data_IF_646591053088
#
_entry.id   IF_646591053088
#
_cell.length_a   1.000
_cell.length_b   1.000
_cell.length_c   1.000
_cell.angle_alpha   90.00
_cell.angle_beta   90.00
_cell.angle_gamma   90.00
#
_symmetry.space_group_name_H-M   'P 1'
#
loop_
_entity.id
_entity.type
_entity.pdbx_description
1 polymer ?
#
# COMPACT_ATOMS: atom_id res chain seq x y z
N UNK A 1 0.17 -40.24 -22.02
CA UNK A 1 0.79 -40.05 -20.48
C UNK A 1 2.22 -39.87 -20.77
N UNK A 2 3.15 -40.73 -21.77
CA UNK A 2 4.51 -40.22 -21.43
C UNK A 2 4.74 -38.43 -22.08
N UNK A 3 3.61 -38.41 -22.74
CA UNK A 3 3.91 -36.56 -23.34
C UNK A 3 3.67 -35.57 -22.25
N UNK A 4 2.70 -36.13 -20.67
CA UNK A 4 2.42 -35.25 -19.95
C UNK A 4 3.05 -35.30 -18.61
N UNK A 5 3.80 -36.49 -18.53
CA UNK A 5 4.98 -36.95 -17.47
C UNK A 5 6.30 -35.96 -18.21
N UNK A 6 6.88 -36.05 -19.36
CA UNK A 6 7.57 -35.26 -19.66
C UNK A 6 7.30 -33.70 -20.02
N UNK A 7 5.89 -32.93 -20.05
CA UNK A 7 5.79 -31.40 -19.37
C UNK A 7 6.00 -31.70 -18.29
N UNK A 8 5.70 -32.19 -16.94
CA UNK A 8 6.11 -32.01 -15.88
C UNK A 8 7.12 -31.78 -15.76
N UNK A 9 7.90 -33.06 -16.25
CA UNK A 9 9.56 -32.85 -15.66
C UNK A 9 10.05 -31.49 -16.54
N UNK A 10 9.76 -31.10 -17.66
CA UNK A 10 10.35 -29.87 -18.03
C UNK A 10 10.14 -28.91 -17.02
N UNK A 11 8.85 -28.66 -16.63
CA UNK A 11 8.13 -27.92 -15.67
C UNK A 11 9.16 -27.68 -14.31
N UNK A 12 9.24 -28.96 -14.06
CA UNK A 12 10.11 -28.78 -12.52
C UNK A 12 11.25 -28.67 -13.09
N UNK A 13 12.29 -28.86 -14.07
CA UNK A 13 13.47 -28.24 -14.18
C UNK A 13 13.71 -26.90 -14.59
N UNK A 14 12.73 -26.33 -14.62
CA UNK A 14 12.42 -24.61 -15.29
C UNK A 14 12.67 -24.25 -14.22
N UNK A 15 11.30 -24.67 -12.71
CA UNK A 15 11.55 -24.11 -11.84
C UNK A 15 13.01 -24.32 -10.93
N UNK A 16 13.24 -25.41 -10.94
CA UNK A 16 14.46 -25.76 -10.23
C UNK A 16 15.65 -24.98 -11.22
N UNK A 17 16.20 -24.52 -12.01
CA UNK A 17 16.72 -23.61 -12.57
C UNK A 17 16.71 -22.13 -12.06
N UNK A 18 15.58 -21.85 -11.86
CA UNK A 18 15.15 -20.44 -11.96
C UNK A 18 14.79 -20.42 -10.34
N UNK A 19 14.87 -21.29 -9.56
CA UNK A 19 15.26 -20.72 -8.40
C UNK A 19 16.34 -21.13 -7.88
N UNK A 20 17.57 -21.49 -8.59
CA UNK A 20 18.84 -21.36 -8.27
C UNK A 20 19.50 -19.91 -8.24
N UNK A 21 19.18 -19.47 -10.30
CA UNK A 21 19.22 -18.29 -10.10
C UNK A 21 18.10 -17.08 -9.37
N UNK A 22 17.56 -17.19 -8.76
CA UNK A 22 17.04 -16.50 -8.04
C UNK A 22 17.77 -16.47 -6.93
N UNK A 23 18.11 -17.32 -6.35
CA UNK A 23 18.77 -17.58 -5.36
C UNK A 23 20.27 -16.94 -5.49
N UNK A 24 20.60 -17.44 -6.56
CA UNK A 24 22.62 -16.89 -7.03
C UNK A 24 22.35 -15.39 -7.07
N UNK A 25 21.39 -14.87 -7.59
CA UNK A 25 21.19 -13.27 -7.90
C UNK A 25 20.62 -12.26 -6.69
N UNK A 26 20.14 -12.42 -5.73
CA UNK A 26 19.06 -11.63 -4.54
C UNK A 26 18.25 -10.83 -5.47
N UNK A 27 17.11 -11.68 -5.72
CA UNK A 27 15.93 -11.25 -6.47
C UNK A 27 14.80 -10.79 -5.69
N UNK A 28 14.34 -9.84 -5.80
CA UNK A 28 13.13 -8.67 -4.69
C UNK A 28 12.10 -10.01 -4.78
N UNK A 29 12.08 -9.18 -3.44
CA UNK A 29 10.78 -9.93 -2.64
C UNK A 29 9.78 -10.27 -3.22
N UNK A 30 9.11 -9.53 -4.39
CA UNK A 30 7.88 -9.41 -4.98
C UNK A 30 8.14 -10.78 -5.83
N UNK A 31 9.27 -11.03 -6.65
CA UNK A 31 9.90 -12.08 -7.32
C UNK A 31 9.63 -13.27 -6.14
N UNK A 32 10.32 -12.99 -5.31
CA UNK A 32 10.37 -14.55 -4.26
C UNK A 32 9.16 -14.78 -4.08
N UNK A 33 8.42 -14.03 -3.82
CA UNK A 33 6.68 -14.09 -3.24
C UNK A 33 5.83 -15.17 -4.30
N UNK A 34 5.92 -14.59 -6.17
CA UNK A 34 5.44 -14.76 -6.93
C UNK A 34 6.00 -16.57 -7.15
N UNK A 35 7.50 -16.01 -7.46
CA UNK A 35 7.88 -17.89 -7.75
C UNK A 35 7.50 -18.82 -6.54
N UNK A 36 7.35 -18.52 -4.96
CA UNK A 36 6.75 -19.51 -4.06
C UNK A 36 5.35 -19.64 -4.51
N UNK A 37 4.51 -18.93 -4.76
CA UNK A 37 3.07 -19.17 -5.63
C UNK A 37 2.82 -20.07 -6.76
N UNK A 38 3.83 -19.99 -8.01
CA UNK A 38 4.00 -20.60 -8.75
C UNK A 38 3.98 -22.56 -8.36
N UNK A 39 5.51 -22.28 -7.20
CA UNK A 39 5.63 -23.39 -7.01
C UNK A 39 4.16 -24.31 -6.11
N UNK A 40 3.30 -23.79 -5.18
CA UNK A 40 2.28 -24.03 -4.80
C UNK A 40 1.65 -24.44 -5.68
N UNK A 41 1.21 -24.07 -6.65
CA UNK A 41 0.41 -24.36 -8.08
C UNK A 41 1.13 -25.53 -8.69
N UNK A 42 1.92 -25.33 -8.83
CA UNK A 42 2.87 -26.44 -9.55
C UNK A 42 2.31 -28.04 -9.15
N UNK A 43 3.23 -27.49 -7.38
CA UNK A 43 2.33 -28.45 -6.44
C UNK A 43 1.35 -29.69 -6.63
N UNK A 44 0.25 -28.50 -6.51
CA UNK A 44 -1.34 -28.87 -6.69
C UNK A 44 -1.82 -29.64 -7.77
N UNK A 45 -1.21 -29.27 -8.99
CA UNK A 45 -0.83 -29.99 -9.97
C UNK A 45 -0.63 -31.58 -9.81
N UNK A 46 0.61 -31.13 -8.98
CA UNK A 46 1.27 -32.91 -9.05
C UNK A 46 0.86 -34.09 -8.40
N UNK A 47 -0.15 -33.66 -7.47
CA UNK A 47 -0.97 -33.93 -6.28
C UNK A 47 -2.14 -34.61 -6.97
N UNK A 48 -2.60 -33.82 -8.20
CA UNK A 48 -3.92 -34.35 -8.67
C UNK A 48 -3.59 -35.25 -10.06
N UNK A 49 -2.42 -34.94 -10.21
CA UNK A 49 -2.16 -36.27 -11.29
C UNK A 49 -1.20 -37.23 -10.29
N UNK A 50 -1.04 -37.01 -9.69
CA UNK A 50 0.10 -38.12 -8.70
C UNK A 50 -0.73 -39.92 -9.12
N UNK A 51 -1.54 -39.76 -9.68
CA UNK A 51 -1.51 -41.44 -10.61
C UNK A 51 -0.81 -41.72 -11.69
N UNK A 52 -0.14 -40.82 -12.27
CA UNK A 52 0.69 -40.76 -13.58
C UNK A 52 2.11 -41.10 -13.30
N UNK A 53 2.62 -40.89 -12.26
CA UNK A 53 3.87 -40.97 -11.44
C UNK A 53 4.41 -42.52 -10.80
N UNK A 54 5.13 -42.75 -11.38
CA UNK A 54 6.01 -44.15 -9.98
C UNK A 54 5.84 -43.39 -9.05
N UNK A 55 6.02 -44.07 -7.38
CA UNK A 55 5.45 -43.79 -6.08
C UNK A 55 6.60 -42.85 -5.81
N UNK A 56 7.98 -43.87 -6.08
CA UNK A 56 9.64 -42.95 -5.78
C UNK A 56 10.04 -41.86 -6.27
N UNK A 57 9.38 -41.69 -7.78
CA UNK A 57 9.18 -40.36 -8.70
C UNK A 57 8.62 -39.41 -7.73
N UNK A 58 7.30 -39.52 -7.33
CA UNK A 58 6.37 -38.64 -7.00
C UNK A 58 7.03 -37.93 -5.39
N UNK A 59 7.50 -39.07 -4.54
CA UNK A 59 8.40 -38.78 -3.54
C UNK A 59 9.35 -37.76 -3.78
N UNK A 60 9.85 -37.92 -4.65
CA UNK A 60 11.38 -37.68 -4.97
C UNK A 60 10.82 -35.89 -5.63
N UNK A 61 9.68 -35.58 -6.84
CA UNK A 61 9.34 -34.20 -6.67
C UNK A 61 8.73 -34.28 -5.84
N UNK A 62 7.91 -34.50 -5.04
CA UNK A 62 7.20 -33.49 -3.89
C UNK A 62 8.26 -33.23 -2.56
N UNK A 63 9.55 -33.92 -2.45
CA UNK A 63 11.02 -33.95 -1.31
C UNK A 63 11.41 -32.58 -2.13
N UNK A 64 11.81 -32.16 -3.27
CA UNK A 64 12.56 -31.57 -4.20
C UNK A 64 12.17 -30.20 -4.05
N UNK A 65 10.52 -30.08 -4.61
CA UNK A 65 9.54 -29.41 -4.21
C UNK A 65 8.98 -28.37 -3.24
N UNK A 66 9.31 -29.20 -1.68
CA UNK A 66 9.14 -28.59 -0.48
C UNK A 66 10.66 -28.11 -0.05
N UNK A 67 11.79 -28.41 -0.95
CA UNK A 67 13.27 -27.99 -0.32
C UNK A 67 13.32 -26.37 -1.33
N UNK A 68 12.87 -26.52 -2.43
CA UNK A 68 12.94 -24.91 -3.28
C UNK A 68 12.00 -23.95 -2.43
N UNK A 69 10.49 -24.80 -1.97
CA UNK A 69 9.63 -23.67 -1.00
C UNK A 69 10.18 -23.08 0.18
N UNK A 70 10.92 -24.38 1.02
CA UNK A 70 11.57 -23.54 1.68
C UNK A 70 12.70 -22.75 1.71
N UNK A 71 13.58 -22.91 0.89
CA UNK A 71 14.82 -22.24 0.54
C UNK A 71 14.31 -20.92 -0.21
N UNK A 72 13.17 -20.46 -0.97
CA UNK A 72 12.32 -19.42 -1.05
C UNK A 72 12.11 -18.69 -0.31
N UNK A 73 11.55 -19.19 1.11
CA UNK A 73 11.11 -18.71 2.05
C UNK A 73 11.94 -18.15 3.20
N UNK A 74 13.40 -19.16 3.40
CA UNK A 74 14.23 -18.13 4.40
C UNK A 74 14.59 -17.14 2.96
N UNK A 75 14.94 -17.29 1.55
CA UNK A 75 15.48 -15.81 0.98
C UNK A 75 14.56 -14.71 1.35
N UNK A 76 13.20 -14.96 1.21
CA UNK A 76 12.19 -13.74 1.26
C UNK A 76 12.24 -13.17 2.76
N UNK A 77 12.36 -14.02 3.44
CA UNK A 77 12.29 -13.39 5.13
C UNK A 77 13.97 -12.70 5.41
N UNK A 78 14.81 -13.34 4.57
CA UNK A 78 16.27 -12.34 4.57
C UNK A 78 15.43 -11.49 3.65
N UNK A 79 15.69 -11.07 2.65
CA UNK A 79 15.33 -10.09 2.34
C UNK A 79 14.71 -8.64 2.70
N UNK A 80 13.21 -9.40 2.98
CA UNK A 80 12.49 -8.69 3.90
C UNK A 80 13.23 -7.96 5.37
N UNK A 81 14.03 -8.45 6.09
CA UNK A 81 14.51 -8.50 7.14
C UNK A 81 15.92 -7.86 6.65
N UNK A 82 16.31 -7.61 5.80
CA UNK A 82 17.39 -6.48 5.27
C UNK A 82 16.65 -5.17 4.33
N UNK A 83 15.47 -5.48 4.22
CA UNK A 83 14.63 -4.38 3.71
C UNK A 83 13.94 -3.49 4.98
N UNK A 84 14.02 -4.14 6.02
CA UNK A 84 13.79 -3.58 7.55
C UNK A 84 14.74 -3.11 8.30
N UNK A 85 16.32 -3.81 8.19
CA UNK A 85 17.22 -2.93 8.45
C UNK A 85 17.45 -1.74 7.63
N UNK A 86 16.90 -1.18 6.90
CA UNK A 86 17.18 0.28 7.05
C UNK A 86 15.60 0.61 6.43
N UNK A 87 14.90 0.99 7.39
CA UNK A 87 14.28 1.91 7.04
C UNK A 87 14.47 3.14 6.56
N UNK A 88 14.82 3.89 5.13
CA UNK A 88 15.34 4.93 5.31
C UNK A 88 15.01 5.94 6.12
N UNK A 89 15.51 6.36 6.70
CA UNK A 89 15.08 7.71 7.66
C UNK A 89 14.91 8.75 6.93
N UNK A 90 13.22 7.99 6.44
CA UNK A 90 12.29 9.53 5.75
C UNK A 90 12.46 10.34 6.45
N UNK A 91 12.52 10.96 7.79
CA UNK A 91 12.14 11.81 8.94
C UNK A 91 14.15 11.70 9.44
N UNK A 92 14.17 12.77 9.86
CA UNK A 92 15.81 13.09 10.06
C UNK A 92 15.45 13.94 11.17
N UNK A 93 16.14 14.00 12.26
CA UNK A 93 15.82 14.99 13.29
C UNK A 93 17.05 15.66 13.53
N UNK A 94 17.51 17.00 12.86
CA UNK A 94 18.72 17.58 12.83
C UNK A 94 18.90 18.31 14.59
N UNK A 95 19.73 17.91 15.00
CA UNK A 95 20.04 18.50 16.37
C UNK A 95 21.10 19.97 15.85
N UNK A 96 20.25 21.14 16.05
CA UNK A 96 21.65 22.57 15.10
C UNK A 96 22.26 23.05 16.28
N UNK A 97 22.65 22.51 17.64
CA UNK A 97 22.73 22.87 18.58
C UNK A 97 22.42 24.32 19.28
N UNK A 98 21.15 25.21 18.51
CA UNK A 98 20.60 25.86 19.16
C UNK A 98 19.29 26.16 20.42
N UNK A 99 19.30 26.66 21.01
CA UNK A 99 18.16 26.53 21.52
C UNK A 99 16.68 26.36 21.13
N UNK A 100 15.92 25.43 20.55
CA UNK A 100 14.52 25.36 20.41
C UNK A 100 14.57 23.75 19.93
N UNK A 101 12.92 23.52 19.26
CA UNK A 101 12.63 22.54 18.65
C UNK A 101 13.58 22.09 17.26
N UNK A 102 14.11 20.73 17.79
CA UNK A 102 15.01 20.21 16.47
C UNK A 102 14.59 20.32 15.49
N UNK A 103 15.41 20.44 14.29
CA UNK A 103 14.69 20.49 13.01
C UNK A 103 14.39 19.49 12.29
N UNK A 104 13.19 18.77 11.86
CA UNK A 104 13.06 17.56 11.06
C UNK A 104 13.28 17.68 9.36
N UNK A 105 14.20 17.45 8.92
CA UNK A 105 14.37 16.76 7.62
C UNK A 105 13.69 15.59 6.84
N UNK A 106 13.29 15.81 5.53
CA UNK A 106 12.64 14.94 5.02
C UNK A 106 13.57 14.69 4.01
N UNK A 107 13.93 13.27 3.64
CA UNK A 107 14.12 12.72 2.02
C UNK A 107 13.99 13.32 0.77
N UNK A 108 14.60 13.96 -0.14
CA UNK A 108 13.89 14.77 -0.85
C UNK A 108 13.85 13.79 -1.89
N UNK A 109 14.03 12.93 -2.08
CA UNK A 109 13.70 11.50 -3.43
C UNK A 109 12.28 11.23 -2.44
N UNK A 110 11.97 10.63 -1.53
CA UNK A 110 10.80 10.28 -0.96
C UNK A 110 9.50 11.42 -1.07
N UNK A 111 10.00 12.71 -0.77
CA UNK A 111 9.11 13.38 -1.14
C UNK A 111 8.47 13.71 -2.29
N UNK A 112 9.59 13.55 -3.53
CA UNK A 112 9.46 13.99 -4.41
C UNK A 112 8.80 12.63 -5.01
N UNK A 113 8.69 11.65 -5.06
CA UNK A 113 8.02 10.65 -5.19
C UNK A 113 6.51 10.32 -4.34
N UNK A 114 6.69 10.72 -2.89
CA UNK A 114 5.22 10.94 -2.76
C UNK A 114 4.75 12.02 -2.92
N UNK A 115 4.79 13.37 -3.48
CA UNK A 115 4.51 14.65 -4.02
C UNK A 115 3.31 14.43 -5.14
N UNK A 116 3.89 13.52 -5.70
CA UNK A 116 3.16 12.53 -7.45
C UNK A 116 2.40 11.72 -7.21
N UNK A 117 2.39 11.36 -5.93
CA UNK A 117 1.08 10.06 -5.86
C UNK A 117 0.05 10.61 -4.98
N UNK A 118 0.15 11.33 -3.68
CA UNK A 118 -0.84 12.11 -2.65
C UNK A 118 -0.71 13.91 -2.26
N UNK A 119 -1.75 13.91 -1.95
CA UNK A 119 -1.52 15.49 -1.67
C UNK A 119 -0.84 15.48 -0.05
N UNK A 120 -0.58 17.17 0.17
CA UNK A 120 0.88 17.50 1.01
C UNK A 120 0.01 16.89 2.62
N UNK A 121 -1.94 17.02 2.90
CA UNK A 121 -2.05 16.58 4.04
C UNK A 121 -2.25 15.08 4.19
N UNK A 122 -2.25 14.16 3.18
CA UNK A 122 -2.12 12.59 3.32
C UNK A 122 -0.35 12.35 3.36
N UNK A 123 0.54 12.59 3.00
CA UNK A 123 1.54 12.47 3.46
C UNK A 123 1.86 12.88 4.34
N UNK A 124 1.20 14.07 5.22
CA UNK A 124 1.58 14.80 6.20
C UNK A 124 0.95 13.77 7.58
N UNK A 125 -0.35 12.85 7.33
CA UNK A 125 -0.90 12.09 8.16
C UNK A 125 0.17 11.07 7.84
N UNK A 126 0.76 9.98 7.06
CA UNK A 126 1.87 9.25 6.57
C UNK A 126 2.64 9.25 7.98
N UNK A 127 3.55 10.49 7.48
CA UNK A 127 4.63 10.53 8.04
C UNK A 127 4.34 11.23 9.56
N UNK A 128 3.21 11.29 10.36
CA UNK A 128 3.01 11.54 11.32
C UNK A 128 3.48 13.51 11.65
N UNK A 129 3.92 14.18 10.58
CA UNK A 129 3.99 15.32 10.48
C UNK A 129 2.41 16.25 10.83
N UNK A 130 3.27 17.77 10.89
CA UNK A 130 2.23 18.71 10.59
C UNK A 130 2.40 19.19 8.89
N UNK A 131 0.93 19.48 8.37
CA UNK A 131 1.17 19.64 7.16
C UNK A 131 2.04 21.07 6.45
N UNK A 132 1.99 22.07 7.23
CA UNK A 132 3.00 23.25 7.16
C UNK A 132 4.56 22.62 7.39
N UNK A 133 4.85 21.44 8.02
CA UNK A 133 6.35 21.39 7.95
C UNK A 133 6.70 20.53 6.78
N UNK A 134 5.70 19.53 6.37
CA UNK A 134 5.95 19.02 5.22
C UNK A 134 5.69 19.79 3.61
N UNK A 135 4.78 20.93 3.60
CA UNK A 135 5.07 22.23 3.18
C UNK A 135 6.46 22.53 2.70
N UNK A 136 7.00 23.09 4.06
CA UNK A 136 8.20 23.64 4.50
C UNK A 136 9.29 22.88 3.80
N UNK A 137 9.35 21.87 3.67
CA UNK A 137 10.25 20.85 3.24
C UNK A 137 10.12 20.76 1.26
N UNK A 138 9.01 20.43 1.37
CA UNK A 138 8.56 20.35 -0.21
C UNK A 138 9.01 21.82 -0.44
N UNK A 139 9.02 23.04 -0.27
CA UNK A 139 9.53 24.31 -0.71
C UNK A 139 11.33 24.30 -0.66
N UNK A 140 11.73 23.69 -0.05
CA UNK A 140 13.49 24.23 0.73
C UNK A 140 13.82 22.92 -0.66
N UNK A 141 12.97 21.97 -0.56
CA UNK A 141 14.10 20.95 -1.61
C UNK A 141 13.45 21.51 -3.20
N UNK A 142 12.54 22.37 -3.44
CA UNK A 142 12.14 23.03 -4.87
C UNK A 142 11.38 22.12 -5.11
N UNK A 143 10.39 21.35 -4.94
CA UNK A 143 9.92 20.25 -5.71
C UNK A 143 8.58 20.79 -5.71
N UNK A 144 7.78 21.94 -4.88
CA UNK A 144 6.87 22.36 -4.95
C UNK A 144 7.20 24.26 -5.48
N UNK A 145 6.74 24.90 -6.15
CA UNK A 145 6.52 26.55 -6.36
C UNK A 145 5.74 27.00 -4.99
N UNK A 146 5.97 27.63 -4.75
CA UNK A 146 5.18 28.61 -3.61
C UNK A 146 4.23 28.92 -4.35
N UNK A 147 3.01 28.76 -3.71
CA UNK A 147 1.88 29.32 -4.38
C UNK A 147 1.92 30.72 -4.81
N UNK A 148 2.03 31.37 -5.91
CA UNK A 148 2.12 32.88 -5.80
C UNK A 148 0.99 33.33 -5.30
N UNK A 149 1.55 33.89 -4.28
CA UNK A 149 0.58 34.87 -3.15
C UNK A 149 -0.73 34.91 -3.62
N UNK A 150 -2.04 34.13 -3.50
CA UNK A 150 -3.11 34.30 -4.15
C UNK A 150 -3.45 36.26 -4.25
N UNK A 151 -3.10 36.49 -5.13
CA UNK A 151 -2.97 38.30 -4.68
C UNK A 151 -4.45 38.30 -4.11
N UNK A 152 -4.36 39.39 -2.84
CA UNK A 152 -5.39 39.42 -2.06
C UNK A 152 -6.38 40.24 -2.50
N UNK A 153 -7.22 39.10 -2.88
CA UNK A 153 -8.68 39.64 -3.58
C UNK A 153 -9.00 39.48 -2.43
N UNK A 154 -8.89 40.12 -1.54
CA UNK A 154 -9.74 40.70 -0.27
C UNK A 154 -11.07 40.63 -1.35
N UNK A 155 -11.46 39.94 -0.98
CA UNK A 155 -13.28 39.77 -1.86
C UNK A 155 -14.00 40.82 -1.13
N UNK A 156 -13.79 42.23 -1.16
CA UNK A 156 -14.78 42.92 -0.65
C UNK A 156 -15.23 42.96 -2.10
N UNK A 157 -15.78 42.33 -2.62
CA UNK A 157 -17.58 41.83 -3.28
C UNK A 157 -18.54 43.40 -2.64
N UNK A 158 -19.25 43.78 -2.80
CA UNK A 158 -20.27 45.09 -2.66
C UNK A 158 -20.70 43.82 -0.98
N UNK A 159 -20.43 44.77 0.13
CA UNK A 159 -21.52 44.28 1.63
C UNK A 159 -22.42 43.70 0.57
N UNK A 160 -22.68 42.16 1.09
CA UNK A 160 -24.26 41.88 0.71
C UNK A 160 -25.66 42.38 1.68
N UNK A 161 -26.26 43.05 0.55
CA UNK A 161 -27.14 44.13 1.36
C UNK A 161 -28.61 43.42 2.39
N UNK A 162 -27.97 42.08 2.44
CA UNK A 162 -28.63 41.06 3.37
C UNK A 162 -28.95 41.94 4.88
N UNK A 163 -29.81 42.16 5.30
CA UNK A 163 -30.46 42.38 6.80
C UNK A 163 -30.05 41.27 7.70
N UNK A 164 -30.06 41.89 8.78
CA UNK A 164 -29.66 40.66 9.98
C UNK A 164 -31.01 39.23 10.02
N UNK A 165 -31.80 39.94 9.73
CA UNK A 165 -32.94 39.22 9.77
C UNK A 165 -33.22 38.33 8.43
N UNK A 166 -32.62 38.56 7.38
CA UNK A 166 -32.74 38.02 6.23
C UNK A 166 -31.55 37.18 6.42
N UNK A 167 -30.15 36.85 7.15
CA UNK A 167 -29.08 36.05 7.36
C UNK A 167 -29.71 35.06 8.13
N UNK A 168 -30.58 35.35 9.25
CA UNK A 168 -31.00 34.34 10.20
C UNK A 168 -32.11 33.29 9.57
N UNK A 169 -32.95 34.12 8.80
CA UNK A 169 -34.22 33.20 7.67
C UNK A 169 -33.43 32.39 6.76
N UNK A 170 -32.46 32.53 6.16
CA UNK A 170 -30.99 31.76 5.49
C UNK A 170 -30.55 30.48 6.28
N UNK A 171 -29.84 30.94 6.95
CA UNK A 171 -29.26 30.19 8.63
C UNK A 171 -31.05 28.98 8.99
N UNK A 172 -31.91 29.44 8.95
CA UNK A 172 -32.92 28.72 9.49
C UNK A 172 -33.31 27.74 8.30
N UNK A 173 -33.44 28.42 7.25
CA UNK A 173 -33.74 27.21 5.91
C UNK A 173 -32.52 26.79 5.41
N UNK A 174 -31.10 27.24 5.72
CA UNK A 174 -30.08 25.60 5.75
C UNK A 174 -30.15 24.56 6.83
N UNK A 175 -30.38 25.20 8.30
CA UNK A 175 -30.71 23.92 9.09
C UNK A 175 -31.62 22.98 8.57
N UNK A 176 -32.41 23.63 8.47
CA UNK A 176 -33.82 22.91 8.05
C UNK A 176 -33.95 21.75 7.01
N UNK A 177 -33.06 22.77 5.09
CA UNK A 177 -32.87 21.58 4.25
C UNK A 177 -31.73 20.78 4.76
N UNK A 178 -30.82 20.96 5.23
CA UNK A 178 -29.81 20.02 6.43
C UNK A 178 -29.32 19.60 7.38
N UNK A 179 -30.83 18.78 7.52
CA UNK A 179 -30.85 18.18 8.93
C UNK A 179 -30.17 16.89 9.35
N UNK A 180 -28.69 17.18 8.80
CA UNK A 180 -27.57 15.83 9.05
C UNK A 180 -25.95 16.79 9.15
N UNK A 181 -26.27 18.13 8.86
CA UNK A 181 -24.87 18.96 8.68
C UNK A 181 -25.02 19.20 10.84
N UNK A 182 -25.50 18.69 11.80
CA UNK A 182 -24.75 19.15 13.17
C UNK A 182 -23.31 19.46 13.27
N UNK A 183 -22.44 19.64 12.28
CA UNK A 183 -20.97 19.57 12.60
C UNK A 183 -20.52 18.85 13.29
N UNK A 184 -20.71 18.19 13.74
CA UNK A 184 -19.99 16.88 14.46
C UNK A 184 -20.00 15.79 13.27
N UNK A 185 -18.94 15.67 12.46
CA UNK A 185 -18.79 14.81 11.78
C UNK A 185 -18.60 13.29 12.48
N UNK A 186 -19.94 12.47 12.29
CA UNK A 186 -19.88 11.33 12.45
C UNK A 186 -18.57 10.08 12.29
N UNK A 187 -17.63 10.55 13.01
CA UNK A 187 -16.68 9.38 13.33
C UNK A 187 -17.65 7.86 12.74
N UNK A 188 -17.43 7.49 11.41
CA UNK A 188 -17.93 5.52 11.03
C UNK A 188 -17.53 5.32 12.92
N UNK A 189 -18.18 5.52 14.09
CA UNK A 189 -17.21 4.32 15.26
C UNK A 189 -17.22 3.12 15.20
N UNK A 190 -17.95 2.60 14.06
CA UNK A 190 -17.53 1.09 14.29
C UNK A 190 -17.76 0.47 12.41
N UNK A 191 -16.84 0.02 12.16
CA UNK A 191 -17.11 -0.67 10.85
C UNK A 191 -17.04 -2.22 11.91
N UNK A 192 -18.08 -2.96 11.55
CA UNK A 192 -18.37 -4.18 12.01
C UNK A 192 -17.98 -4.89 10.77
N UNK A 193 -16.60 -5.62 11.02
CA UNK A 193 -15.79 -6.10 9.88
C UNK A 193 -16.68 -8.17 10.36
N UNK A 194 -17.62 -8.22 9.30
CA UNK A 194 -18.03 -9.79 9.52
C UNK A 194 -16.98 -10.34 8.79
N UNK A 195 -16.52 -11.39 9.35
CA UNK A 195 -15.94 -12.43 9.34
C UNK A 195 -16.61 -13.59 8.21
N UNK A 196 -17.66 -13.72 8.19
CA UNK A 196 -18.94 -13.88 7.14
C UNK A 196 -18.37 -13.47 5.34
N UNK A 197 -17.17 -13.52 4.89
CA UNK A 197 -16.25 -12.93 3.09
C UNK A 197 -16.57 -13.99 2.47
N UNK A 198 -17.75 -14.88 2.70
CA UNK A 198 -17.63 -16.10 2.03
C UNK A 198 -18.21 -15.44 0.37
N UNK A 199 -17.50 -15.77 -0.88
CA UNK A 199 -18.10 -15.31 -2.12
C UNK A 199 -19.35 -14.97 -2.33
N UNK A 200 -20.38 -16.13 -1.83
CA UNK A 200 -21.80 -16.10 -2.18
C UNK A 200 -22.88 -14.52 -1.49
N UNK A 201 -22.57 -14.72 -0.33
CA UNK A 201 -22.76 -13.25 0.40
C UNK A 201 -22.75 -11.71 0.21
N UNK A 202 -21.58 -11.86 -0.62
CA UNK A 202 -20.91 -10.39 -1.50
C UNK A 202 -22.07 -10.43 -2.70
N UNK A 203 -22.28 -11.56 -4.01
CA UNK A 203 -22.40 -12.04 -4.81
C UNK A 203 -24.47 -11.44 -4.49
N UNK A 204 -25.09 -12.10 -3.49
CA UNK A 204 -26.27 -12.25 -3.30
C UNK A 204 -26.37 -10.33 -2.62
N UNK A 205 -25.64 -9.78 -2.04
CA UNK A 205 -25.65 -8.59 -1.90
C UNK A 205 -25.65 -7.22 -2.94
N UNK A 206 -24.93 -7.88 -4.14
CA UNK A 206 -25.29 -6.83 -5.99
C UNK A 206 -26.11 -7.66 -6.08
N UNK A 207 -26.76 -8.59 -6.38
CA UNK A 207 -28.38 -9.22 -7.08
C UNK A 207 -29.52 -8.74 -6.67
N UNK A 208 -29.72 -8.34 -5.45
CA UNK A 208 -31.21 -8.41 -4.02
C UNK A 208 -30.97 -6.70 -4.19
N UNK A 209 -30.55 -5.56 -4.76
CA UNK A 209 -30.59 -4.35 -4.73
C UNK A 209 -31.52 -3.67 -6.23
#
# INVERSE_FOLDING_TARGET
LEELLNAFWQRYHQYETTVRDVIANSADSVVLWRLGDDLNEYMGLVNEHSAIFPAEELQRILHNVGAMQNDIRLQYDEVVDQSHQGHPLVITTIQTGSRGRPAVEIDPKFLRWAYSLRSTSSIARFLGLHRDTVRRALLAHGIAQPAADPAVTSYTGPLSSITDDELDKLLIRLCRHYCRADGYSRLITGLLASDNNRGQTVLDLFLGA
#
